data_IF_418633619979
#
_entry.id   IF_418633619979
#
_cell.length_a   1.000
_cell.length_b   1.000
_cell.length_c   1.000
_cell.angle_alpha   90.00
_cell.angle_beta   90.00
_cell.angle_gamma   90.00
#
_symmetry.space_group_name_H-M   'P 1'
#
loop_
_entity.id
_entity.type
_entity.pdbx_description
1 polymer ?
#
# COMPACT_ATOMS: atom_id res chain seq x y z
N UNK A 1 26.41 0.67 -16.27
CA UNK A 1 25.76 1.46 -15.79
C UNK A 1 24.20 1.66 -16.06
N UNK A 2 24.14 1.81 -16.62
CA UNK A 2 22.69 2.15 -17.15
C UNK A 2 21.87 1.00 -17.56
N UNK A 3 22.50 -0.36 -17.95
CA UNK A 3 22.02 -1.28 -17.97
C UNK A 3 20.96 -1.96 -17.22
N UNK A 4 21.96 -1.70 -15.74
CA UNK A 4 21.68 -2.01 -14.98
C UNK A 4 20.55 -1.23 -14.27
N UNK A 5 20.54 -0.37 -14.02
CA UNK A 5 19.45 0.13 -13.65
C UNK A 5 18.22 0.74 -14.46
N UNK A 6 18.69 0.02 -15.85
CA UNK A 6 17.47 -0.43 -16.68
C UNK A 6 16.57 -1.38 -16.00
N UNK A 7 17.57 -2.52 -15.50
CA UNK A 7 16.91 -3.59 -15.22
C UNK A 7 16.42 -3.57 -13.88
N UNK A 8 16.55 -2.88 -12.75
CA UNK A 8 16.19 -2.59 -11.32
C UNK A 8 14.94 -1.62 -12.29
N UNK A 9 15.34 -1.03 -13.17
CA UNK A 9 13.96 0.09 -12.82
C UNK A 9 12.53 -1.00 -13.39
N UNK A 10 12.83 -1.94 -13.90
CA UNK A 10 11.41 -3.17 -14.35
C UNK A 10 11.07 -3.04 -13.08
N UNK A 11 11.58 -3.75 -11.77
CA UNK A 11 10.91 -4.20 -10.94
C UNK A 11 10.69 -3.02 -10.11
N UNK A 12 11.11 -1.81 -9.97
CA UNK A 12 10.82 -1.20 -9.51
C UNK A 12 9.45 -0.52 -10.11
N UNK A 13 9.43 -0.59 -11.07
CA UNK A 13 8.29 0.09 -12.10
C UNK A 13 6.78 -1.37 -11.89
N UNK A 14 7.01 -2.14 -10.85
CA UNK A 14 6.10 -3.05 -10.80
C UNK A 14 5.59 -2.50 -9.57
N UNK A 15 6.51 -2.07 -8.60
CA UNK A 15 5.88 -1.66 -7.40
C UNK A 15 5.10 -0.25 -7.53
N UNK A 16 6.00 0.78 -8.10
CA UNK A 16 5.35 2.30 -8.83
C UNK A 16 4.30 1.95 -9.49
N UNK A 17 4.01 1.31 -9.84
CA UNK A 17 2.90 1.17 -10.95
C UNK A 17 1.51 0.89 -9.92
N UNK A 18 1.99 0.01 -9.03
CA UNK A 18 0.79 -0.48 -8.77
C UNK A 18 0.26 0.36 -7.07
N UNK A 19 1.24 1.09 -7.09
CA UNK A 19 1.72 2.31 -6.12
C UNK A 19 0.33 3.53 -6.40
N UNK A 20 0.66 3.47 -8.23
CA UNK A 20 0.35 4.76 -8.25
C UNK A 20 -1.73 4.50 -8.70
N UNK A 21 -1.54 3.04 -9.20
CA UNK A 21 -3.18 2.64 -9.05
C UNK A 21 -3.65 2.64 -7.50
N UNK A 22 -3.01 2.43 -6.84
CA UNK A 22 -3.53 2.07 -5.11
C UNK A 22 -4.10 3.36 -5.07
N UNK A 23 -3.28 4.75 -5.17
CA UNK A 23 -3.25 6.37 -4.52
C UNK A 23 -4.73 6.65 -5.65
N UNK A 24 -4.72 5.76 -7.03
CA UNK A 24 -5.74 6.19 -7.28
C UNK A 24 -6.89 5.61 -6.95
N UNK A 25 -7.53 4.30 -6.57
CA UNK A 25 -8.60 3.66 -5.94
C UNK A 25 -8.36 4.64 -4.84
N UNK A 26 -7.94 5.39 -4.28
CA UNK A 26 -8.06 5.67 -2.97
C UNK A 26 -8.68 6.82 -3.00
N UNK A 27 -8.23 7.57 -4.19
CA UNK A 27 -9.06 8.62 -4.43
C UNK A 27 -10.12 8.41 -4.90
N UNK A 28 -10.71 7.76 -5.48
CA UNK A 28 -11.85 7.32 -6.53
C UNK A 28 -12.90 6.76 -5.66
N UNK A 29 -12.08 5.72 -4.72
CA UNK A 29 -13.42 4.64 -4.15
C UNK A 29 -14.52 3.89 -5.06
N UNK A 30 -13.86 3.99 -6.62
CA UNK A 30 -14.42 2.89 -7.51
C UNK A 30 -14.25 1.49 -6.93
N UNK A 31 -15.10 0.72 -7.17
CA UNK A 31 -14.98 -0.90 -6.83
C UNK A 31 -13.84 -1.16 -7.44
N UNK A 32 -14.32 -0.96 -8.79
CA UNK A 32 -13.71 -1.63 -9.94
C UNK A 32 -12.02 -0.96 -9.97
N UNK A 33 -11.38 0.15 -9.53
CA UNK A 33 -10.27 0.19 -9.11
C UNK A 33 -9.58 -0.57 -8.25
N UNK A 34 -10.28 -0.81 -7.10
CA UNK A 34 -9.77 -1.53 -6.18
C UNK A 34 -9.43 -3.09 -6.95
N UNK A 35 -10.45 -3.47 -7.55
CA UNK A 35 -10.48 -4.88 -7.93
C UNK A 35 -8.89 -5.13 -9.19
N UNK A 36 -8.84 -4.18 -9.87
CA UNK A 36 -7.45 -4.19 -10.73
C UNK A 36 -6.49 -4.26 -9.63
N UNK A 37 -6.35 -3.92 -8.56
CA UNK A 37 -5.36 -4.30 -7.67
C UNK A 37 -4.85 -5.66 -7.24
N UNK A 38 -5.72 -6.22 -7.21
CA UNK A 38 -5.60 -7.50 -6.06
C UNK A 38 -6.41 -8.95 -7.42
N UNK A 39 -5.67 -9.96 -6.73
CA UNK A 39 -5.53 -11.40 -7.19
C UNK A 39 -7.29 -11.71 -6.79
N UNK A 40 -7.79 -12.49 -7.25
CA UNK A 40 -9.13 -13.13 -7.42
C UNK A 40 -9.26 -13.65 -5.40
N UNK A 41 -7.82 -14.43 -5.23
CA UNK A 41 -7.09 -14.90 -4.01
C UNK A 41 -7.08 -14.07 -2.67
N UNK A 42 -6.68 -12.70 -3.36
CA UNK A 42 -5.75 -11.63 -2.45
C UNK A 42 -6.21 -11.92 -0.89
N UNK A 43 -5.21 -11.16 0.17
CA UNK A 43 -5.17 -10.72 1.18
C UNK A 43 -4.88 -9.54 1.45
N UNK A 44 -5.89 -9.04 2.42
CA UNK A 44 -5.36 -7.51 2.89
C UNK A 44 -5.38 -7.65 4.74
N UNK A 45 -4.59 -8.01 4.92
CA UNK A 45 -4.01 -7.33 6.19
C UNK A 45 -3.80 -5.83 6.85
N UNK A 46 -4.56 -5.72 8.01
CA UNK A 46 -4.13 -4.27 8.76
C UNK A 46 -3.13 -4.51 9.43
N UNK A 47 -2.55 -5.57 9.42
CA UNK A 47 -1.05 -5.43 10.38
C UNK A 47 -0.67 -6.56 10.24
N UNK A 48 0.66 -6.74 11.02
CA UNK A 48 0.80 -8.63 11.11
C UNK A 48 0.09 -9.17 11.68
N UNK A 49 0.00 -10.29 11.72
CA UNK A 49 -0.95 -11.50 12.66
C UNK A 49 -2.30 -10.34 12.63
N UNK A 50 -2.63 -9.98 11.71
CA UNK A 50 -4.26 -9.73 11.45
C UNK A 50 -5.12 -11.01 11.83
N UNK A 51 -6.14 -10.87 12.86
CA UNK A 51 -6.93 -12.27 13.24
C UNK A 51 -7.94 -11.64 11.93
N UNK A 52 -8.20 -11.20 11.07
CA UNK A 52 -9.33 -10.78 10.67
C UNK A 52 -9.10 -10.21 9.37
N UNK A 53 -7.94 -10.32 8.57
CA UNK A 53 -7.91 -9.73 7.39
C UNK A 53 -8.99 -9.95 6.44
N UNK A 54 -9.00 -8.95 5.70
CA UNK A 54 -10.19 -8.83 3.76
C UNK A 54 -9.36 -10.13 3.35
N UNK A 55 -10.87 -11.14 3.01
CA UNK A 55 -10.00 -12.08 2.54
C UNK A 55 -10.86 -11.90 1.37
N UNK A 56 -10.12 -12.71 -0.23
CA UNK A 56 -10.23 -12.44 -1.47
C UNK A 56 -10.75 -11.10 -2.26
N UNK A 57 -10.89 -11.06 -3.16
CA UNK A 57 -11.16 -9.66 -3.81
C UNK A 57 -11.96 -8.70 -3.64
N UNK A 58 -13.34 -9.48 -3.45
CA UNK A 58 -14.57 -8.95 -3.39
C UNK A 58 -14.58 -8.54 -1.85
N UNK A 59 -13.99 -9.51 -0.91
CA UNK A 59 -13.76 -9.36 0.55
C UNK A 59 -13.11 -7.77 0.81
N UNK A 60 -12.04 -7.78 -0.13
CA UNK A 60 -11.12 -6.00 -0.04
C UNK A 60 -11.90 -5.43 -0.65
N UNK A 61 -12.55 -5.15 -1.42
CA UNK A 61 -13.74 -4.13 -1.88
C UNK A 61 -14.79 -3.87 -0.78
N UNK A 62 -14.70 -5.04 -0.33
CA UNK A 62 -16.13 -4.32 0.64
C UNK A 62 -15.52 -3.81 1.90
N UNK A 63 -14.13 -4.55 2.22
CA UNK A 63 -14.16 -3.83 3.26
C UNK A 63 -13.46 -2.39 2.93
N UNK A 64 -12.95 -2.03 1.57
CA UNK A 64 -12.36 -0.90 1.14
C UNK A 64 -13.41 0.26 1.15
N UNK A 65 -14.96 0.07 0.81
CA UNK A 65 -15.93 0.75 0.67
C UNK A 65 -16.50 1.27 2.26
N UNK A 66 -16.33 0.27 2.87
CA UNK A 66 -16.81 0.12 4.32
C UNK A 66 -15.70 1.12 5.21
N UNK A 67 -14.56 1.03 4.94
CA UNK A 67 -13.96 1.93 5.58
C UNK A 67 -13.17 3.01 5.07
N UNK A 68 -13.79 3.77 3.79
CA UNK A 68 -13.33 4.58 2.50
C UNK A 68 -12.79 5.70 3.65
N UNK A 69 -12.03 6.29 2.99
CA UNK A 69 -11.72 7.80 3.31
C UNK A 69 -12.01 8.76 2.11
N UNK A 70 -12.82 9.91 2.83
CA UNK A 70 -13.36 10.47 1.38
C UNK A 70 -12.02 11.43 0.50
N UNK A 71 -12.37 11.19 -0.40
CA UNK A 71 -11.11 12.65 -1.28
C UNK A 71 -11.11 13.54 -0.64
N UNK A 72 -9.57 13.94 -0.66
CA UNK A 72 -9.45 15.27 -0.31
C UNK A 72 -9.21 15.59 0.91
N UNK A 73 -9.55 14.44 2.02
CA UNK A 73 -8.96 14.29 3.59
C UNK A 73 -7.92 13.60 4.25
N UNK A 74 -7.07 13.29 2.86
CA UNK A 74 -5.97 12.91 3.34
C UNK A 74 -4.93 13.15 1.80
N UNK A 75 -3.45 13.13 2.49
CA UNK A 75 -2.11 12.97 1.76
C UNK A 75 -1.50 11.84 2.11
N UNK A 76 -1.16 11.48 0.88
CA UNK A 76 -0.18 9.92 1.00
C UNK A 76 1.66 10.75 -0.15
N UNK A 77 2.41 10.75 1.17
CA UNK A 77 3.66 10.30 0.63
C UNK A 77 4.58 9.69 0.86
N UNK A 78 4.62 8.45 -0.52
CA UNK A 78 5.44 6.89 0.02
C UNK A 78 5.92 6.67 -1.39
N UNK A 79 7.08 6.46 -1.50
CA UNK A 79 8.21 5.37 -2.43
C UNK A 79 8.23 3.95 -2.24
N UNK A 80 8.45 3.09 -4.02
CA UNK A 80 9.36 2.29 -3.11
C UNK A 80 10.15 1.59 -2.40
N UNK A 81 10.23 0.96 -1.45
CA UNK A 81 11.68 0.87 -0.85
C UNK A 81 12.83 -0.24 -1.26
N UNK A 82 11.90 -1.76 -1.77
CA UNK A 82 12.52 -2.96 -1.96
C UNK A 82 11.34 -3.91 -2.93
N UNK A 83 12.06 -4.16 -3.72
CA UNK A 83 11.38 -5.47 -4.41
C UNK A 83 12.30 -6.85 -4.66
N UNK A 84 12.27 -8.19 -4.50
CA UNK A 84 12.81 -9.21 -4.21
C UNK A 84 11.85 -10.35 -3.84
N UNK A 85 12.51 -11.13 -4.35
CA UNK A 85 11.21 -12.64 -4.55
C UNK A 85 9.70 -12.19 -4.46
N UNK A 86 9.15 -11.45 -5.56
CA UNK A 86 7.84 -10.70 -5.69
C UNK A 86 7.21 -10.26 -4.65
N UNK A 87 8.41 -9.31 -3.83
CA UNK A 87 7.97 -8.98 -2.77
C UNK A 87 8.01 -7.42 -2.81
N UNK A 88 7.30 -6.23 -2.74
CA UNK A 88 8.01 -5.20 -2.96
C UNK A 88 6.71 -4.94 -1.74
N UNK A 89 8.24 -3.50 -0.88
CA UNK A 89 8.07 -2.83 0.25
C UNK A 89 7.94 -1.67 -0.10
N UNK A 90 6.78 -0.72 0.45
CA UNK A 90 6.56 0.88 0.04
C UNK A 90 6.49 1.19 1.44
N UNK A 91 7.14 2.51 1.69
CA UNK A 91 7.28 2.92 2.64
C UNK A 91 6.85 4.22 2.54
N UNK A 92 6.11 5.14 3.35
CA UNK A 92 5.21 6.12 3.43
C UNK A 92 4.57 7.00 4.97
N UNK A 93 4.18 8.27 4.48
CA UNK A 93 3.49 8.88 5.53
C UNK A 93 2.03 9.62 5.10
N UNK A 94 1.12 9.26 6.05
CA UNK A 94 0.10 9.97 5.85
C UNK A 94 -0.99 10.89 6.68
N UNK A 95 -0.84 11.82 5.96
CA UNK A 95 -1.87 13.23 6.81
C UNK A 95 -3.06 13.07 6.82
N UNK A 96 -3.85 13.35 6.99
CA UNK A 96 -4.79 13.66 7.39
C UNK A 96 -5.33 14.82 7.62
N UNK A 97 -6.54 15.39 7.00
CA UNK A 97 -6.72 17.06 7.53
C UNK A 97 -7.60 17.19 9.15
N UNK A 98 -7.68 16.16 9.34
CA UNK A 98 -8.15 16.54 10.54
C UNK A 98 -7.18 16.07 11.52
N UNK A 99 -5.83 16.44 11.16
CA UNK A 99 -4.51 16.17 12.00
C UNK A 99 -3.97 14.95 12.24
N UNK A 100 -4.10 13.44 12.15
CA UNK A 100 -3.62 12.74 12.49
C UNK A 100 -2.44 12.35 11.16
N UNK A 101 -1.91 11.68 12.04
CA UNK A 101 -0.48 11.36 10.62
C UNK A 101 -0.60 10.11 11.58
N UNK A 102 -0.09 8.69 10.53
CA UNK A 102 0.69 7.75 10.47
C UNK A 102 1.97 7.44 9.43
N UNK A 103 2.51 7.05 9.91
CA UNK A 103 4.11 6.21 9.01
C UNK A 103 3.58 5.09 8.90
N UNK A 104 3.63 4.55 7.30
CA UNK A 104 3.24 3.42 6.68
C UNK A 104 4.22 2.41 6.30
N UNK A 105 4.11 1.46 6.72
CA UNK A 105 5.47 0.39 5.91
C UNK A 105 4.03 -0.69 5.23
N UNK A 106 4.35 -0.70 3.88
CA UNK A 106 3.52 -1.64 3.33
C UNK A 106 4.54 -3.38 2.53
N UNK A 107 3.54 -4.29 2.72
CA UNK A 107 4.64 -5.62 2.55
C UNK A 107 3.37 -6.10 1.56
N UNK A 108 4.19 -6.50 0.02
CA UNK A 108 3.03 -6.95 -0.91
C UNK A 108 3.90 -7.50 -1.68
N UNK A 109 2.64 -9.07 -1.89
CA UNK A 109 3.72 -10.10 -2.12
C UNK A 109 2.70 -9.76 -3.58
N UNK A 110 3.59 -9.94 -4.74
CA UNK A 110 3.10 -9.64 -6.17
C UNK A 110 2.85 -11.02 -7.26
N UNK A 111 2.03 -10.91 -8.01
CA UNK A 111 2.05 -12.28 -9.11
C UNK A 111 2.71 -11.30 -10.13
N UNK A 112 3.37 -12.16 -11.05
CA UNK A 112 3.90 -11.85 -12.47
C UNK A 112 2.93 -10.87 -13.68
N UNK A 113 1.53 -10.68 -13.54
CA UNK A 113 1.30 -9.63 -13.87
C UNK A 113 1.07 -8.08 -13.35
N UNK A 114 2.12 -8.33 -11.98
CA UNK A 114 1.83 -6.60 -11.55
C UNK A 114 0.42 -6.65 -10.08
N UNK A 115 -0.48 -7.63 -10.55
CA UNK A 115 -1.09 -8.00 -9.08
C UNK A 115 -1.35 -8.20 -7.87
N UNK A 116 -1.29 -7.71 -6.47
CA UNK A 116 -1.11 -8.17 -5.42
C UNK A 116 -1.90 -9.30 -4.92
N UNK A 117 -1.22 -10.54 -4.16
CA UNK A 117 -1.58 -11.49 -4.07
C UNK A 117 -1.93 -11.29 -2.29
N UNK A 118 -1.01 -10.80 -1.89
CA UNK A 118 -1.12 -10.22 -0.36
C UNK A 118 -0.42 -8.81 -0.12
N UNK A 119 -1.31 -7.96 1.02
CA UNK A 119 -1.07 -6.77 1.09
C UNK A 119 -1.19 -6.97 2.41
N UNK A 120 0.04 -6.53 3.66
CA UNK A 120 0.12 -6.19 4.81
C UNK A 120 0.51 -5.01 5.06
N UNK A 121 -0.41 -4.09 6.06
CA UNK A 121 -0.11 -2.65 6.44
C UNK A 121 0.59 -2.56 7.43
N UNK A 122 1.70 -2.49 7.54
CA UNK A 122 1.98 -1.71 9.19
C UNK A 122 2.25 -0.39 8.94
N UNK A 123 1.12 -0.09 10.28
CA UNK A 123 0.99 1.47 10.76
C UNK A 123 1.41 2.41 11.84
N UNK A 124 1.71 3.18 12.19
CA UNK A 124 1.86 3.84 13.34
C UNK A 124 1.86 5.42 13.36
N UNK A 125 1.47 6.32 14.73
CA UNK A 125 1.41 6.77 14.63
C UNK A 125 3.06 7.24 15.21
N UNK A 126 3.23 8.28 14.31
CA UNK A 126 4.74 8.70 14.66
C UNK A 126 4.60 9.86 16.41
N UNK A 127 5.32 9.21 17.07
CA UNK A 127 5.47 9.52 18.68
C UNK A 127 6.05 10.94 19.11
N UNK A 128 5.85 11.79 19.77
CA UNK A 128 7.12 12.64 19.37
C UNK A 128 8.51 12.78 19.56
N UNK A 129 9.09 13.66 18.96
CA UNK A 129 10.56 13.60 19.46
C UNK A 129 10.98 13.85 20.60
N UNK A 130 11.79 12.56 20.97
CA UNK A 130 12.11 12.58 22.48
C UNK A 130 13.65 12.94 22.71
N UNK A 131 13.47 14.40 23.43
CA UNK A 131 14.60 15.16 23.69
C UNK A 131 15.49 14.31 24.40
N UNK A 132 15.41 13.38 25.66
CA UNK A 132 15.95 12.77 26.36
C UNK A 132 17.27 11.66 25.47
N UNK A 133 16.71 11.55 24.59
CA UNK A 133 16.97 10.83 23.17
C UNK A 133 18.20 11.31 22.40
N UNK A 134 18.47 12.77 22.76
CA UNK A 134 19.57 13.49 21.60
C UNK A 134 21.04 13.49 22.43
#
# INVERSE_FOLDING_TARGET
MSVVRGSCGGMDDIVKTWLDAYRRAWESNDPDDVRALFTEDATYAGGPFDPEPWLGREGIVQGWLAHRDEPGTWNFEGAPLAFSNDIGIVQGLTRYTDGRTYANLWVIRFVPDGRAQSFVEWYMEPGPVRSDQE
#
